data_IF_396134072184
#
_entry.id   IF_396134072184
#
_cell.length_a   1.000
_cell.length_b   1.000
_cell.length_c   1.000
_cell.angle_alpha   90.00
_cell.angle_beta   90.00
_cell.angle_gamma   90.00
#
_symmetry.space_group_name_H-M   'P 1'
#
loop_
_entity.id
_entity.type
_entity.pdbx_description
1 polymer ?
2 non-polymer ?
3 non-polymer ?
4 non-polymer ?
5 non-polymer ?
6 non-polymer ?
7 water ?
#
# COMPACT_ATOMS: atom_id res chain seq x y z
N UNK A 3 4.38 -2.60 23.87
CA UNK A 3 5.33 -3.65 23.37
C UNK A 3 6.52 -3.02 22.63
N UNK A 4 7.73 -3.33 23.09
CA UNK A 4 8.97 -2.79 22.49
C UNK A 4 9.72 -3.78 21.56
N UNK A 5 9.43 -5.08 21.67
CA UNK A 5 10.09 -6.10 20.87
C UNK A 5 9.24 -7.36 20.71
N UNK A 6 9.47 -8.07 19.62
CA UNK A 6 8.75 -9.31 19.31
C UNK A 6 9.64 -10.55 19.36
N UNK A 7 10.91 -10.37 19.68
CA UNK A 7 11.90 -11.46 19.63
C UNK A 7 12.75 -11.59 20.89
N UNK A 8 13.86 -12.33 20.78
CA UNK A 8 14.73 -12.62 21.96
C UNK A 8 15.90 -11.62 22.14
N UNK A 9 16.15 -10.81 21.11
CA UNK A 9 17.34 -9.94 21.03
C UNK A 9 17.10 -8.57 21.73
N UNK A 10 17.78 -8.31 22.84
CA UNK A 10 17.58 -7.05 23.60
C UNK A 10 18.05 -5.82 22.82
N UNK A 11 19.16 -5.95 22.07
CA UNK A 11 19.67 -4.90 21.17
C UNK A 11 18.61 -4.33 20.20
N UNK A 12 17.69 -5.20 19.75
CA UNK A 12 16.69 -4.79 18.77
C UNK A 12 15.72 -3.72 19.27
N UNK A 13 15.31 -3.77 20.54
CA UNK A 13 14.43 -2.74 21.12
C UNK A 13 14.97 -1.38 20.74
N UNK A 14 16.27 -1.21 20.96
CA UNK A 14 16.95 0.03 20.67
C UNK A 14 16.97 0.28 19.17
N UNK A 15 17.40 -0.71 18.40
CA UNK A 15 17.49 -0.56 16.93
C UNK A 15 16.11 -0.31 16.31
N UNK A 16 15.13 -1.09 16.74
CA UNK A 16 13.75 -0.90 16.32
C UNK A 16 13.29 0.51 16.66
N UNK A 17 13.44 0.89 17.93
CA UNK A 17 13.01 2.22 18.39
C UNK A 17 13.74 3.28 17.60
N UNK A 18 14.98 2.99 17.25
CA UNK A 18 15.76 3.92 16.44
C UNK A 18 15.09 4.15 15.08
N UNK A 19 14.83 3.06 14.35
CA UNK A 19 14.26 3.16 13.00
C UNK A 19 12.90 3.83 13.04
N UNK A 20 12.12 3.55 14.09
CA UNK A 20 10.78 4.16 14.23
C UNK A 20 10.79 5.66 14.49
N UNK A 21 11.94 6.23 14.81
CA UNK A 21 12.05 7.69 14.83
C UNK A 21 11.73 8.30 13.45
N UNK A 22 11.89 7.53 12.37
CA UNK A 22 11.54 8.00 11.02
C UNK A 22 10.07 7.69 10.63
N UNK A 23 9.25 7.30 11.59
CA UNK A 23 7.86 6.94 11.32
C UNK A 23 7.11 7.94 10.46
N UNK A 24 7.31 9.24 10.69
CA UNK A 24 6.54 10.27 9.96
C UNK A 24 7.21 10.74 8.70
N UNK A 25 8.25 10.03 8.27
CA UNK A 25 9.06 10.46 7.14
C UNK A 25 9.05 9.47 5.95
N UNK A 26 9.10 10.03 4.75
CA UNK A 26 9.16 9.24 3.53
C UNK A 26 10.35 8.30 3.48
N UNK A 27 11.45 8.68 4.13
CA UNK A 27 12.68 7.89 4.12
C UNK A 27 12.80 6.78 5.15
N UNK A 28 11.73 6.45 5.89
CA UNK A 28 11.74 5.29 6.76
C UNK A 28 12.17 4.04 6.00
N UNK A 29 12.89 3.16 6.67
CA UNK A 29 13.33 1.97 6.04
C UNK A 29 12.61 0.79 6.65
N UNK A 30 11.64 0.29 5.92
CA UNK A 30 10.83 -0.78 6.42
C UNK A 30 11.58 -2.08 6.49
N UNK A 31 12.63 -2.23 5.68
CA UNK A 31 13.41 -3.45 5.72
C UNK A 31 14.10 -3.59 7.10
N UNK A 32 14.62 -2.48 7.61
CA UNK A 32 15.20 -2.44 8.97
C UNK A 32 14.16 -2.72 10.05
N UNK A 33 13.01 -2.07 9.98
CA UNK A 33 11.93 -2.38 10.88
C UNK A 33 11.68 -3.89 10.86
N UNK A 34 11.64 -4.49 9.67
CA UNK A 34 11.43 -5.95 9.55
C UNK A 34 12.50 -6.73 10.26
N UNK A 35 13.75 -6.36 10.05
CA UNK A 35 14.87 -7.03 10.73
C UNK A 35 14.86 -6.92 12.24
N UNK A 36 14.57 -5.72 12.76
CA UNK A 36 14.63 -5.48 14.21
C UNK A 36 13.35 -5.87 14.99
N UNK A 37 12.35 -6.42 14.31
CA UNK A 37 11.07 -6.75 14.91
C UNK A 37 10.67 -8.21 14.74
N UNK A 38 11.65 -9.06 14.40
CA UNK A 38 11.45 -10.49 14.18
C UNK A 38 10.45 -10.81 13.09
N UNK A 39 10.50 -10.03 12.01
CA UNK A 39 9.56 -10.23 10.91
C UNK A 39 8.13 -9.92 11.29
N UNK A 40 7.92 -8.75 11.86
CA UNK A 40 6.59 -8.26 12.17
C UNK A 40 6.51 -6.82 11.72
N UNK A 41 6.94 -6.56 10.47
CA UNK A 41 6.92 -5.18 10.04
C UNK A 41 5.52 -4.61 10.07
N UNK A 42 4.52 -5.40 9.73
CA UNK A 42 3.18 -4.85 9.68
C UNK A 42 2.59 -4.61 11.09
N UNK A 43 2.75 -5.56 12.01
CA UNK A 43 2.23 -5.37 13.35
C UNK A 43 2.92 -4.17 13.99
N UNK A 44 4.24 -4.18 13.96
CA UNK A 44 5.01 -3.09 14.53
C UNK A 44 4.63 -1.78 13.87
N UNK A 45 4.69 -1.73 12.55
CA UNK A 45 4.42 -0.43 11.96
C UNK A 45 3.01 0.09 12.29
N UNK A 46 2.03 -0.78 12.32
CA UNK A 46 0.67 -0.35 12.52
C UNK A 46 0.48 0.10 13.97
N UNK A 47 1.01 -0.66 14.91
CA UNK A 47 1.06 -0.25 16.30
C UNK A 47 1.68 1.12 16.40
N UNK A 48 2.83 1.31 15.77
CA UNK A 48 3.49 2.62 15.81
C UNK A 48 2.61 3.70 15.24
N UNK A 49 1.91 3.42 14.15
CA UNK A 49 1.15 4.48 13.43
C UNK A 49 -0.05 4.85 14.25
N UNK A 50 -0.71 3.85 14.81
CA UNK A 50 -1.90 4.04 15.60
C UNK A 50 -1.65 4.88 16.85
N UNK A 51 -0.58 4.59 17.59
CA UNK A 51 -0.20 5.43 18.73
C UNK A 51 0.21 6.84 18.36
N UNK A 52 0.95 7.01 17.26
CA UNK A 52 1.31 8.35 16.77
C UNK A 52 0.09 9.22 16.49
N UNK A 53 -0.98 8.59 16.02
CA UNK A 53 -2.19 9.31 15.62
C UNK A 53 -3.27 9.29 16.69
N UNK A 54 -2.95 8.63 17.81
CA UNK A 54 -3.86 8.52 18.94
C UNK A 54 -5.16 7.83 18.56
N UNK A 55 -5.06 6.90 17.59
CA UNK A 55 -6.24 6.22 17.08
C UNK A 55 -6.82 5.20 18.05
N UNK A 56 -5.98 4.53 18.84
CA UNK A 56 -6.46 3.58 19.85
C UNK A 56 -7.28 4.27 20.97
N UNK A 57 -6.88 5.47 21.36
CA UNK A 57 -7.64 6.23 22.34
C UNK A 57 -8.91 6.79 21.69
N UNK A 58 -8.76 7.39 20.51
CA UNK A 58 -9.90 8.00 19.84
C UNK A 58 -11.00 6.99 19.45
N UNK A 59 -10.67 5.70 19.41
CA UNK A 59 -11.65 4.69 19.02
C UNK A 59 -11.79 3.54 20.02
N UNK A 60 -11.16 3.69 21.19
CA UNK A 60 -11.39 2.82 22.34
C UNK A 60 -11.06 1.41 21.94
N UNK A 61 -9.95 1.27 21.21
CA UNK A 61 -9.45 -0.02 20.75
C UNK A 61 -8.48 -0.48 21.84
N UNK A 62 -8.76 -1.61 22.47
CA UNK A 62 -7.79 -2.19 23.40
C UNK A 62 -6.47 -2.47 22.67
N UNK A 63 -5.35 -2.01 23.24
CA UNK A 63 -4.02 -2.33 22.69
C UNK A 63 -3.85 -3.83 22.46
N UNK A 64 -4.53 -4.63 23.28
CA UNK A 64 -4.43 -6.09 23.21
C UNK A 64 -5.20 -6.68 22.03
N UNK A 65 -6.39 -6.16 21.78
CA UNK A 65 -7.20 -6.65 20.67
C UNK A 65 -6.50 -6.29 19.35
N UNK A 66 -5.89 -5.11 19.35
CA UNK A 66 -5.23 -4.59 18.18
C UNK A 66 -4.05 -5.48 17.78
N UNK A 67 -3.14 -5.75 18.72
CA UNK A 67 -1.96 -6.57 18.45
C UNK A 67 -2.35 -7.93 17.95
N UNK A 68 -3.34 -8.53 18.58
CA UNK A 68 -3.77 -9.85 18.18
C UNK A 68 -4.42 -9.86 16.81
N UNK A 69 -4.96 -8.73 16.40
CA UNK A 69 -5.60 -8.64 15.10
C UNK A 69 -4.53 -8.46 14.03
N UNK A 70 -3.61 -7.55 14.31
CA UNK A 70 -2.56 -7.22 13.43
C UNK A 70 -1.67 -8.45 13.22
N UNK A 71 -1.27 -9.09 14.32
CA UNK A 71 -0.45 -10.27 14.26
C UNK A 71 -1.10 -11.30 13.37
N UNK A 72 -2.41 -11.46 13.49
CA UNK A 72 -3.13 -12.43 12.68
C UNK A 72 -3.33 -12.01 11.21
N UNK A 73 -3.55 -10.72 10.99
CA UNK A 73 -3.66 -10.15 9.68
C UNK A 73 -2.33 -10.47 8.95
N UNK A 74 -1.24 -10.13 9.61
CA UNK A 74 0.07 -10.35 9.13
C UNK A 74 0.42 -11.82 8.85
N UNK A 75 -0.06 -12.74 9.69
CA UNK A 75 0.18 -14.19 9.45
C UNK A 75 -0.58 -14.65 8.20
N UNK A 76 -1.53 -13.84 7.73
CA UNK A 76 -2.31 -14.17 6.55
C UNK A 76 -1.69 -13.61 5.27
N UNK A 77 -0.61 -12.87 5.41
CA UNK A 77 0.23 -12.60 4.28
C UNK A 77 1.14 -13.81 4.14
N UNK A 78 1.40 -14.18 2.90
CA UNK A 78 2.22 -15.38 2.59
C UNK A 78 3.66 -15.01 2.64
N UNK A 79 4.38 -15.55 3.62
CA UNK A 79 5.81 -15.29 3.71
C UNK A 79 6.62 -15.85 2.51
N UNK A 80 6.07 -16.78 1.74
CA UNK A 80 6.81 -17.37 0.59
C UNK A 80 6.52 -16.69 -0.74
N UNK A 81 5.96 -15.48 -0.67
CA UNK A 81 5.68 -14.68 -1.84
C UNK A 81 6.63 -13.51 -1.75
N UNK A 82 7.40 -13.30 -2.84
CA UNK A 82 8.56 -12.41 -2.84
C UNK A 82 8.25 -10.95 -2.55
N UNK A 83 7.14 -10.45 -3.09
CA UNK A 83 6.81 -9.02 -2.99
C UNK A 83 5.56 -8.78 -2.16
N UNK A 84 4.53 -9.52 -2.47
CA UNK A 84 3.20 -9.31 -1.94
C UNK A 84 3.03 -9.99 -0.55
N UNK A 85 3.97 -9.67 0.36
CA UNK A 85 3.99 -10.24 1.69
C UNK A 85 3.81 -9.08 2.73
N UNK A 86 3.95 -9.35 4.03
CA UNK A 86 3.60 -8.30 5.05
C UNK A 86 4.46 -7.04 5.03
N UNK A 87 5.68 -7.17 4.55
CA UNK A 87 6.58 -6.03 4.41
C UNK A 87 6.05 -4.98 3.43
N UNK A 88 5.44 -5.42 2.33
CA UNK A 88 4.80 -4.51 1.39
C UNK A 88 3.50 -3.88 2.01
N UNK A 89 2.81 -4.64 2.83
CA UNK A 89 1.65 -4.15 3.56
C UNK A 89 2.11 -3.06 4.52
N UNK A 90 3.20 -3.33 5.25
CA UNK A 90 3.74 -2.37 6.21
C UNK A 90 4.11 -1.07 5.53
N UNK A 91 4.85 -1.22 4.43
CA UNK A 91 5.37 -0.12 3.63
C UNK A 91 4.25 0.66 2.99
N UNK A 92 3.18 0.03 2.58
CA UNK A 92 2.04 0.80 2.10
C UNK A 92 1.28 1.52 3.27
N UNK A 93 1.12 0.87 4.43
CA UNK A 93 0.52 1.51 5.61
C UNK A 93 1.33 2.74 6.01
N UNK A 94 2.63 2.56 6.23
CA UNK A 94 3.50 3.68 6.62
C UNK A 94 3.48 4.82 5.59
N UNK A 95 3.66 4.51 4.32
CA UNK A 95 3.60 5.52 3.28
C UNK A 95 2.29 6.29 3.25
N UNK A 96 1.17 5.61 3.46
CA UNK A 96 -0.11 6.32 3.53
C UNK A 96 -0.17 7.25 4.76
N UNK A 97 0.48 6.82 5.84
CA UNK A 97 0.52 7.61 7.06
C UNK A 97 1.17 8.97 6.78
N UNK A 98 2.18 8.96 5.91
CA UNK A 98 2.92 10.18 5.60
C UNK A 98 2.16 11.10 4.62
N UNK A 99 1.43 10.50 3.69
CA UNK A 99 0.63 11.24 2.71
C UNK A 99 -0.58 11.85 3.37
N UNK A 100 -1.03 11.27 4.48
CA UNK A 100 -2.18 11.78 5.20
C UNK A 100 -1.83 13.08 5.94
N UNK A 101 -0.56 13.24 6.30
CA UNK A 101 -0.07 14.43 7.02
C UNK A 101 0.48 15.50 6.10
N UNK A 102 0.41 15.28 4.78
CA UNK A 102 0.85 16.29 3.85
C UNK A 102 0.15 17.62 4.17
N UNK A 103 0.89 18.74 4.08
CA UNK A 103 0.37 20.04 4.53
C UNK A 103 -0.91 20.46 3.83
N UNK A 104 -0.98 20.17 2.53
CA UNK A 104 -2.13 20.54 1.70
C UNK A 104 -3.44 19.85 2.08
N UNK A 105 -3.40 18.80 2.89
CA UNK A 105 -4.61 18.10 3.30
C UNK A 105 -4.87 18.27 4.80
N UNK A 106 -4.24 19.28 5.39
CA UNK A 106 -4.31 19.49 6.82
C UNK A 106 -5.75 19.83 7.19
N UNK A 107 -6.22 19.21 8.28
CA UNK A 107 -7.58 19.43 8.82
C UNK A 107 -8.72 18.95 7.93
N UNK A 108 -8.40 18.22 6.87
CA UNK A 108 -9.37 17.82 5.85
C UNK A 108 -10.11 16.56 6.23
N UNK A 109 -9.41 15.55 6.74
CA UNK A 109 -10.07 14.26 7.01
C UNK A 109 -10.44 14.10 8.43
N UNK A 110 -11.58 13.45 8.63
CA UNK A 110 -12.00 13.04 9.94
C UNK A 110 -11.04 11.97 10.41
N UNK A 111 -11.21 11.57 11.65
CA UNK A 111 -10.39 10.57 12.24
C UNK A 111 -10.86 9.16 11.77
N UNK A 112 -12.11 9.08 11.32
CA UNK A 112 -12.67 7.84 10.86
C UNK A 112 -12.03 7.54 9.47
N UNK A 113 -11.97 8.59 8.68
CA UNK A 113 -11.38 8.58 7.38
C UNK A 113 -9.89 8.24 7.43
N UNK A 114 -9.18 8.86 8.35
CA UNK A 114 -7.77 8.57 8.55
C UNK A 114 -7.62 7.10 8.93
N UNK A 115 -8.53 6.62 9.77
CA UNK A 115 -8.53 5.24 10.24
C UNK A 115 -8.77 4.21 9.12
N UNK A 116 -9.70 4.56 8.22
CA UNK A 116 -10.10 3.75 7.11
C UNK A 116 -8.93 3.62 6.13
N UNK A 117 -8.28 4.73 5.85
CA UNK A 117 -7.20 4.72 4.90
C UNK A 117 -6.06 3.87 5.43
N UNK A 118 -5.71 3.99 6.70
CA UNK A 118 -4.59 3.22 7.22
C UNK A 118 -4.91 1.73 7.32
N UNK A 119 -6.13 1.41 7.72
CA UNK A 119 -6.57 0.00 7.71
C UNK A 119 -6.57 -0.63 6.28
N UNK A 120 -7.04 0.13 5.30
CA UNK A 120 -7.18 -0.25 3.91
C UNK A 120 -5.78 -0.66 3.42
N UNK A 121 -4.86 0.26 3.59
CA UNK A 121 -3.45 0.02 3.42
C UNK A 121 -2.96 -1.30 3.99
N UNK A 122 -3.33 -1.59 5.22
CA UNK A 122 -2.83 -2.77 5.93
C UNK A 122 -3.37 -4.07 5.39
N UNK A 123 -4.61 -4.04 4.90
CA UNK A 123 -5.27 -5.25 4.52
C UNK A 123 -5.21 -5.45 2.96
N UNK A 124 -4.67 -4.52 2.21
CA UNK A 124 -5.02 -4.40 0.84
C UNK A 124 -4.41 -5.49 -0.14
N UNK A 125 -3.41 -6.26 0.30
CA UNK A 125 -2.89 -7.41 -0.45
C UNK A 125 -2.90 -8.70 0.39
N UNK A 126 -3.70 -8.74 1.47
CA UNK A 126 -3.64 -9.89 2.37
C UNK A 126 -4.03 -11.20 1.67
N UNK A 127 -3.38 -12.27 2.05
CA UNK A 127 -3.53 -13.57 1.38
C UNK A 127 -3.24 -13.57 -0.17
N UNK A 128 -2.42 -12.68 -0.64
CA UNK A 128 -2.10 -12.62 -2.06
C UNK A 128 -1.34 -13.93 -2.40
N UNK A 129 -1.82 -14.70 -3.36
CA UNK A 129 -1.15 -15.97 -3.68
C UNK A 129 0.17 -15.82 -4.44
N UNK A 130 0.44 -14.66 -5.02
CA UNK A 130 1.71 -14.45 -5.74
C UNK A 130 1.55 -14.42 -7.25
N UNK A 131 0.31 -14.48 -7.69
CA UNK A 131 0.00 -14.47 -9.10
C UNK A 131 -1.06 -13.40 -9.36
N UNK A 132 -1.10 -12.91 -10.58
CA UNK A 132 -1.98 -11.83 -10.97
C UNK A 132 -3.42 -12.26 -11.13
N UNK A 133 -4.33 -11.29 -11.22
CA UNK A 133 -5.71 -11.59 -11.51
C UNK A 133 -5.87 -12.36 -12.79
N UNK A 134 -5.18 -11.91 -13.86
CA UNK A 134 -5.28 -12.60 -15.15
C UNK A 134 -4.85 -14.06 -15.06
N UNK A 135 -3.81 -14.34 -14.31
CA UNK A 135 -3.43 -15.73 -14.04
C UNK A 135 -4.53 -16.54 -13.36
N UNK A 136 -5.22 -15.94 -12.40
CA UNK A 136 -6.26 -16.68 -11.66
C UNK A 136 -7.45 -16.91 -12.57
N UNK A 137 -7.77 -15.90 -13.37
CA UNK A 137 -8.84 -16.01 -14.34
C UNK A 137 -8.46 -17.09 -15.41
N UNK A 138 -7.29 -17.00 -16.03
CA UNK A 138 -6.94 -17.93 -17.09
C UNK A 138 -6.76 -19.35 -16.60
N UNK A 139 -6.49 -19.55 -15.32
CA UNK A 139 -6.31 -20.91 -14.84
C UNK A 139 -7.53 -21.44 -14.09
N UNK A 140 -8.64 -20.75 -14.23
CA UNK A 140 -9.89 -21.16 -13.59
C UNK A 140 -9.79 -21.38 -12.09
N UNK A 141 -9.05 -20.52 -11.39
CA UNK A 141 -8.89 -20.64 -9.94
C UNK A 141 -10.20 -20.62 -9.16
N UNK A 142 -10.21 -21.26 -7.99
CA UNK A 142 -11.34 -21.16 -7.05
C UNK A 142 -11.72 -19.69 -6.80
N UNK A 143 -10.72 -18.80 -6.72
CA UNK A 143 -10.99 -17.38 -6.51
C UNK A 143 -11.71 -16.69 -7.65
N UNK A 144 -11.28 -16.97 -8.88
CA UNK A 144 -11.88 -16.34 -10.05
C UNK A 144 -13.28 -16.87 -10.19
N UNK A 145 -13.49 -18.10 -9.75
CA UNK A 145 -14.83 -18.69 -9.73
C UNK A 145 -15.74 -18.02 -8.67
N UNK A 146 -15.15 -17.71 -7.51
CA UNK A 146 -15.86 -17.06 -6.43
C UNK A 146 -16.25 -15.66 -6.88
N UNK A 147 -15.31 -14.96 -7.50
CA UNK A 147 -15.51 -13.56 -7.80
C UNK A 147 -15.85 -13.22 -9.21
N UNK A 148 -16.11 -14.23 -10.04
CA UNK A 148 -16.59 -13.96 -11.38
C UNK A 148 -15.63 -13.08 -12.21
N UNK A 149 -14.34 -13.18 -11.96
CA UNK A 149 -13.29 -12.51 -12.76
C UNK A 149 -13.17 -10.99 -12.60
N UNK A 150 -13.95 -10.40 -11.69
CA UNK A 150 -13.90 -8.93 -11.44
C UNK A 150 -13.15 -8.67 -10.15
N UNK A 151 -12.04 -7.96 -10.26
CA UNK A 151 -11.26 -7.56 -9.10
C UNK A 151 -11.21 -8.76 -8.16
N UNK A 152 -10.68 -9.85 -8.71
CA UNK A 152 -10.64 -11.13 -8.03
C UNK A 152 -9.85 -11.02 -6.75
N UNK A 153 -8.64 -10.50 -6.85
CA UNK A 153 -7.73 -10.51 -5.71
C UNK A 153 -8.19 -9.48 -4.64
N UNK A 154 -8.60 -8.31 -5.12
CA UNK A 154 -8.97 -7.18 -4.35
C UNK A 154 -10.22 -7.46 -3.55
N UNK A 155 -11.22 -8.06 -4.16
CA UNK A 155 -12.40 -8.47 -3.42
C UNK A 155 -11.95 -9.43 -2.35
N UNK A 156 -11.02 -10.33 -2.73
CA UNK A 156 -10.54 -11.34 -1.77
C UNK A 156 -9.83 -10.80 -0.57
N UNK A 157 -9.02 -9.79 -0.81
CA UNK A 157 -8.19 -9.20 0.25
C UNK A 157 -9.14 -8.54 1.29
N UNK A 158 -10.16 -7.86 0.79
CA UNK A 158 -11.16 -7.24 1.61
C UNK A 158 -11.93 -8.29 2.38
N UNK A 159 -12.24 -9.41 1.72
CA UNK A 159 -13.06 -10.43 2.35
C UNK A 159 -12.29 -10.90 3.52
N UNK A 160 -11.01 -11.16 3.33
CA UNK A 160 -10.22 -11.74 4.41
C UNK A 160 -10.04 -10.76 5.60
N UNK A 161 -9.74 -9.51 5.31
CA UNK A 161 -9.56 -8.48 6.32
C UNK A 161 -10.75 -8.27 7.21
N UNK A 162 -11.94 -8.20 6.64
CA UNK A 162 -13.18 -8.04 7.43
C UNK A 162 -13.67 -9.31 8.10
N UNK A 163 -13.40 -10.48 7.52
CA UNK A 163 -13.73 -11.75 8.16
C UNK A 163 -12.86 -11.94 9.38
N UNK A 164 -11.68 -11.36 9.41
CA UNK A 164 -10.87 -11.50 10.61
C UNK A 164 -11.42 -10.68 11.80
N UNK A 165 -12.36 -9.77 11.56
CA UNK A 165 -12.92 -8.96 12.62
C UNK A 165 -14.11 -9.62 13.31
N UNK A 166 -14.63 -10.72 12.76
CA UNK A 166 -15.82 -11.36 13.31
C UNK A 166 -15.62 -11.85 14.76
N UNK A 167 -14.47 -12.46 15.03
CA UNK A 167 -14.14 -12.94 16.38
C UNK A 167 -13.86 -11.79 17.35
N UNK A 168 -14.73 -11.62 18.36
CA UNK A 168 -14.60 -10.55 19.41
C UNK A 168 -13.18 -10.30 19.93
N UNK A 169 -12.42 -11.37 20.12
CA UNK A 169 -11.04 -11.30 20.58
C UNK A 169 -10.13 -10.62 19.53
N UNK A 170 -10.54 -10.65 18.26
CA UNK A 170 -9.85 -9.94 17.20
C UNK A 170 -10.54 -8.61 16.79
N UNK A 171 -11.74 -8.30 17.28
CA UNK A 171 -12.52 -7.18 16.68
C UNK A 171 -12.11 -5.79 17.11
N UNK A 172 -11.23 -5.18 16.34
CA UNK A 172 -10.68 -3.86 16.67
C UNK A 172 -11.68 -2.70 16.54
N UNK A 173 -12.82 -2.92 15.89
CA UNK A 173 -13.81 -1.86 15.73
C UNK A 173 -15.03 -2.03 16.66
N UNK A 174 -14.90 -2.89 17.67
CA UNK A 174 -15.94 -3.14 18.68
C UNK A 174 -16.67 -1.86 19.15
N UNK A 175 -15.90 -0.86 19.54
CA UNK A 175 -16.44 0.37 20.10
C UNK A 175 -16.60 1.51 19.09
N UNK A 176 -16.76 1.18 17.82
CA UNK A 176 -17.27 2.15 16.85
C UNK A 176 -18.79 2.02 16.92
N UNK A 177 -19.54 3.02 16.45
CA UNK A 177 -21.01 2.87 16.34
C UNK A 177 -21.38 2.21 15.01
N UNK A 178 -22.51 1.49 14.97
CA UNK A 178 -22.96 0.83 13.73
C UNK A 178 -22.81 1.73 12.51
N UNK A 179 -23.17 3.01 12.66
CA UNK A 179 -23.03 4.02 11.58
C UNK A 179 -21.57 4.28 11.24
N UNK A 180 -20.73 4.28 12.25
CA UNK A 180 -19.31 4.45 12.05
C UNK A 180 -18.73 3.24 11.27
N UNK A 181 -18.93 2.02 11.77
CA UNK A 181 -18.53 0.78 11.07
C UNK A 181 -19.04 0.77 9.62
N UNK A 182 -20.32 1.04 9.46
CA UNK A 182 -20.93 1.17 8.15
C UNK A 182 -20.12 2.10 7.25
N UNK A 183 -19.81 3.29 7.72
CA UNK A 183 -19.07 4.26 6.90
C UNK A 183 -17.63 3.82 6.66
N UNK A 184 -17.07 3.06 7.60
CA UNK A 184 -15.71 2.59 7.51
C UNK A 184 -15.60 1.52 6.39
N UNK A 185 -16.52 0.56 6.46
CA UNK A 185 -16.58 -0.53 5.52
C UNK A 185 -16.76 0.01 4.12
N UNK A 186 -17.73 0.88 3.93
CA UNK A 186 -17.92 1.53 2.64
C UNK A 186 -16.62 2.17 2.14
N UNK A 187 -15.88 2.83 3.02
CA UNK A 187 -14.68 3.56 2.57
C UNK A 187 -13.49 2.63 2.28
N UNK A 188 -13.29 1.64 3.15
CA UNK A 188 -12.21 0.68 3.04
C UNK A 188 -12.40 -0.15 1.76
N UNK A 189 -13.64 -0.56 1.51
CA UNK A 189 -13.98 -1.29 0.33
C UNK A 189 -13.63 -0.45 -0.89
N UNK A 190 -14.07 0.79 -0.89
CA UNK A 190 -13.79 1.69 -2.01
C UNK A 190 -12.28 1.74 -2.27
N UNK A 191 -11.50 2.01 -1.23
CA UNK A 191 -10.06 2.21 -1.38
C UNK A 191 -9.30 0.94 -1.82
N UNK A 192 -9.58 -0.20 -1.20
CA UNK A 192 -8.88 -1.43 -1.57
C UNK A 192 -9.19 -1.82 -3.03
N UNK A 193 -10.45 -1.72 -3.42
CA UNK A 193 -10.85 -2.00 -4.79
C UNK A 193 -10.17 -1.06 -5.80
N UNK A 194 -9.95 0.18 -5.35
CA UNK A 194 -9.18 1.18 -6.11
C UNK A 194 -7.76 0.75 -6.39
N UNK A 195 -7.23 -0.19 -5.61
CA UNK A 195 -5.87 -0.64 -5.85
C UNK A 195 -5.76 -1.60 -7.07
N UNK A 196 -6.89 -1.96 -7.68
CA UNK A 196 -6.92 -2.85 -8.86
C UNK A 196 -6.29 -2.08 -10.01
N UNK A 197 -5.17 -2.58 -10.53
CA UNK A 197 -4.52 -1.86 -11.65
C UNK A 197 -5.45 -1.73 -12.83
N UNK A 198 -6.31 -2.72 -13.08
CA UNK A 198 -7.26 -2.57 -14.18
C UNK A 198 -8.07 -1.26 -14.11
N UNK A 199 -8.23 -0.67 -12.92
CA UNK A 199 -9.00 0.57 -12.73
C UNK A 199 -8.14 1.85 -12.75
N UNK A 200 -6.88 1.77 -13.13
CA UNK A 200 -5.95 2.87 -12.91
C UNK A 200 -6.16 4.05 -13.83
N UNK A 201 -6.38 3.82 -15.12
CA UNK A 201 -6.58 4.92 -16.08
C UNK A 201 -7.83 5.68 -15.73
N UNK A 202 -8.88 4.95 -15.39
CA UNK A 202 -10.14 5.57 -15.00
C UNK A 202 -9.98 6.42 -13.74
N UNK A 203 -9.00 6.04 -12.93
CA UNK A 203 -8.78 6.66 -11.64
C UNK A 203 -7.91 7.89 -11.82
N UNK A 204 -6.91 7.78 -12.71
CA UNK A 204 -6.02 8.88 -13.05
C UNK A 204 -6.78 9.96 -13.81
N UNK A 205 -7.58 9.52 -14.78
CA UNK A 205 -8.47 10.40 -15.52
C UNK A 205 -9.30 11.26 -14.58
N UNK A 206 -9.98 10.60 -13.65
CA UNK A 206 -10.87 11.33 -12.73
C UNK A 206 -10.08 12.21 -11.76
N UNK A 207 -8.84 11.83 -11.47
CA UNK A 207 -7.96 12.63 -10.61
C UNK A 207 -7.49 13.90 -11.33
N UNK A 208 -7.01 13.73 -12.57
CA UNK A 208 -6.64 14.86 -13.45
C UNK A 208 -7.78 15.85 -13.56
N UNK A 209 -9.00 15.33 -13.50
CA UNK A 209 -10.25 16.08 -13.66
C UNK A 209 -10.80 16.58 -12.31
N UNK A 210 -10.01 16.41 -11.25
CA UNK A 210 -10.27 17.06 -9.96
C UNK A 210 -9.21 18.13 -9.73
N UNK A 211 -7.98 17.88 -10.17
CA UNK A 211 -6.91 18.88 -10.17
C UNK A 211 -7.27 20.10 -11.02
N UNK A 212 -8.16 19.91 -11.99
CA UNK A 212 -8.60 21.00 -12.86
C UNK A 212 -9.49 21.98 -12.09
N UNK A 213 -10.49 21.49 -11.37
CA UNK A 213 -11.39 22.36 -10.59
C UNK A 213 -10.94 22.51 -9.14
N UNK A 214 -9.64 22.43 -8.89
CA UNK A 214 -9.16 22.42 -7.51
C UNK A 214 -9.24 23.83 -6.91
N UNK A 215 -9.59 23.90 -5.64
CA UNK A 215 -9.79 25.15 -4.93
C UNK A 215 -8.99 25.17 -3.62
N UNK A 216 -7.78 25.73 -3.70
CA UNK A 216 -6.90 25.92 -2.54
C UNK A 216 -7.47 27.08 -1.72
N UNK A 217 -7.79 26.85 -0.45
CA UNK A 217 -8.33 27.92 0.42
C UNK A 217 -7.26 28.98 0.75
N UNK A 218 -7.71 30.20 1.02
CA UNK A 218 -6.83 31.32 1.39
C UNK A 218 -5.51 30.91 2.05
N UNK A 219 -5.59 30.16 3.16
CA UNK A 219 -4.41 29.82 3.96
C UNK A 219 -3.37 28.93 3.25
N UNK A 220 -3.84 27.88 2.56
CA UNK A 220 -2.94 26.92 1.89
C UNK A 220 -3.50 25.52 1.66
N UNK A 221 -4.56 25.17 2.38
CA UNK A 221 -5.16 23.83 2.34
C UNK A 221 -6.22 23.75 1.22
N UNK A 222 -6.40 22.55 0.67
CA UNK A 222 -7.43 22.29 -0.33
C UNK A 222 -8.82 22.17 0.29
N UNK A 223 -9.80 22.65 -0.45
CA UNK A 223 -11.17 22.63 -0.01
C UNK A 223 -11.81 21.38 -0.58
N UNK A 224 -12.25 20.49 0.31
CA UNK A 224 -12.99 19.31 -0.08
C UNK A 224 -14.17 19.24 0.86
N UNK A 225 -15.36 19.59 0.38
CA UNK A 225 -16.53 19.77 1.25
C UNK A 225 -17.35 18.49 1.34
N UNK A 226 -17.65 17.90 0.18
CA UNK A 226 -18.47 16.69 0.08
C UNK A 226 -17.66 15.40 0.27
N UNK A 227 -18.37 14.34 0.66
CA UNK A 227 -17.80 13.01 0.78
C UNK A 227 -17.16 12.54 -0.53
N UNK A 228 -17.81 12.84 -1.65
CA UNK A 228 -17.36 12.35 -2.95
C UNK A 228 -15.98 12.81 -3.37
N UNK A 229 -15.60 14.01 -2.95
CA UNK A 229 -14.28 14.54 -3.27
C UNK A 229 -13.27 13.97 -2.29
N UNK A 230 -13.71 13.74 -1.06
CA UNK A 230 -12.82 13.29 -0.01
C UNK A 230 -12.37 11.86 -0.24
N UNK A 231 -13.32 10.96 -0.49
CA UNK A 231 -13.01 9.56 -0.78
C UNK A 231 -12.19 9.39 -2.07
N UNK A 232 -12.31 10.35 -2.99
CA UNK A 232 -11.60 10.26 -4.24
C UNK A 232 -10.14 10.52 -4.02
N UNK A 233 -9.82 11.44 -3.13
CA UNK A 233 -8.44 11.69 -2.76
C UNK A 233 -7.85 10.49 -2.02
N UNK A 234 -8.60 9.97 -1.03
CA UNK A 234 -8.15 8.82 -0.24
C UNK A 234 -7.88 7.60 -1.14
N UNK A 235 -8.83 7.28 -1.99
CA UNK A 235 -8.63 6.13 -2.88
C UNK A 235 -7.40 6.36 -3.77
N UNK A 236 -7.17 7.61 -4.19
CA UNK A 236 -5.95 7.95 -4.93
C UNK A 236 -4.70 7.96 -4.07
N UNK A 237 -4.82 8.37 -2.82
CA UNK A 237 -3.67 8.36 -1.91
C UNK A 237 -3.16 6.95 -1.64
N UNK A 238 -4.06 6.01 -1.42
CA UNK A 238 -3.66 4.64 -1.16
C UNK A 238 -3.10 3.98 -2.45
N UNK A 239 -3.59 4.41 -3.60
CA UNK A 239 -3.12 3.89 -4.86
C UNK A 239 -1.71 4.39 -5.06
N UNK A 240 -1.50 5.65 -4.72
CA UNK A 240 -0.17 6.26 -4.80
C UNK A 240 0.80 5.51 -3.92
N UNK A 241 0.36 5.31 -2.69
CA UNK A 241 1.13 4.57 -1.69
C UNK A 241 1.57 3.19 -2.22
N UNK A 242 0.66 2.47 -2.82
CA UNK A 242 0.92 1.14 -3.41
C UNK A 242 1.93 1.29 -4.60
N UNK A 243 1.76 2.34 -5.40
CA UNK A 243 2.71 2.69 -6.46
C UNK A 243 3.75 3.71 -6.04
N UNK A 244 4.31 3.52 -4.84
CA UNK A 244 5.32 4.43 -4.28
C UNK A 244 6.74 3.91 -4.29
N UNK A 245 6.96 2.63 -4.53
CA UNK A 245 8.33 2.14 -4.45
C UNK A 245 9.31 3.00 -5.23
N UNK A 246 8.99 3.38 -6.51
CA UNK A 246 9.96 4.17 -7.26
C UNK A 246 10.19 5.58 -6.73
N UNK A 247 9.36 6.04 -5.80
CA UNK A 247 9.57 7.37 -5.21
C UNK A 247 10.43 7.38 -3.95
N UNK A 248 10.99 6.23 -3.56
CA UNK A 248 11.78 6.09 -2.33
C UNK A 248 13.24 6.13 -2.69
N UNK A 249 14.11 6.23 -1.68
CA UNK A 249 15.53 6.24 -1.95
C UNK A 249 15.90 5.07 -2.88
N UNK A 250 16.89 5.26 -3.75
CA UNK A 250 17.32 4.22 -4.71
C UNK A 250 17.63 2.92 -4.02
N UNK A 251 18.31 3.00 -2.87
CA UNK A 251 18.65 1.83 -2.08
C UNK A 251 17.43 0.99 -1.71
N UNK A 252 16.27 1.62 -1.54
CA UNK A 252 15.05 0.86 -1.23
C UNK A 252 14.33 0.41 -2.49
N UNK A 253 14.23 1.30 -3.47
CA UNK A 253 13.61 0.98 -4.73
C UNK A 253 14.21 -0.28 -5.35
N UNK A 254 15.52 -0.42 -5.31
CA UNK A 254 16.13 -1.56 -5.96
C UNK A 254 15.76 -2.87 -5.28
N UNK A 255 15.54 -2.85 -3.97
CA UNK A 255 15.22 -4.09 -3.23
C UNK A 255 13.81 -4.49 -3.51
N UNK A 256 12.95 -3.49 -3.65
CA UNK A 256 11.58 -3.72 -3.97
C UNK A 256 11.48 -4.28 -5.38
N UNK A 257 12.12 -3.60 -6.31
CA UNK A 257 12.24 -4.04 -7.69
C UNK A 257 12.72 -5.49 -7.77
N UNK A 258 13.80 -5.82 -7.10
CA UNK A 258 14.22 -7.21 -7.10
C UNK A 258 13.11 -8.17 -6.65
N UNK A 259 12.31 -7.75 -5.68
CA UNK A 259 11.30 -8.63 -5.07
C UNK A 259 10.16 -8.92 -6.02
N UNK A 260 9.67 -7.87 -6.65
CA UNK A 260 8.55 -8.01 -7.52
C UNK A 260 8.92 -8.81 -8.79
N UNK A 261 10.11 -8.58 -9.36
CA UNK A 261 10.60 -9.41 -10.47
C UNK A 261 10.73 -10.85 -10.05
N UNK A 262 11.12 -11.11 -8.81
CA UNK A 262 11.17 -12.49 -8.37
C UNK A 262 9.77 -13.10 -8.36
N UNK A 263 8.76 -12.29 -8.05
CA UNK A 263 7.42 -12.80 -7.93
C UNK A 263 6.89 -13.07 -9.32
N UNK A 264 7.04 -12.08 -10.18
CA UNK A 264 6.69 -12.14 -11.60
C UNK A 264 7.36 -13.32 -12.36
N UNK A 265 8.63 -13.58 -12.12
CA UNK A 265 9.25 -14.76 -12.73
C UNK A 265 8.78 -16.07 -12.11
N UNK A 266 8.41 -16.05 -10.83
CA UNK A 266 7.78 -17.26 -10.25
C UNK A 266 6.47 -17.57 -10.97
N UNK A 267 5.67 -16.56 -11.29
CA UNK A 267 4.45 -16.79 -12.07
C UNK A 267 4.77 -17.30 -13.48
N UNK A 268 5.76 -16.70 -14.15
CA UNK A 268 6.23 -17.17 -15.47
C UNK A 268 6.51 -18.67 -15.44
N UNK A 269 7.33 -19.11 -14.48
CA UNK A 269 7.64 -20.51 -14.30
C UNK A 269 6.38 -21.38 -14.17
N UNK A 270 5.41 -20.92 -13.37
CA UNK A 270 4.15 -21.66 -13.14
C UNK A 270 3.32 -21.69 -14.43
N UNK A 271 3.30 -20.59 -15.17
CA UNK A 271 2.68 -20.56 -16.48
C UNK A 271 3.32 -21.63 -17.40
N UNK A 272 4.64 -21.58 -17.55
CA UNK A 272 5.36 -22.48 -18.44
C UNK A 272 5.10 -23.93 -18.06
N UNK A 273 5.20 -24.20 -16.76
CA UNK A 273 4.91 -25.52 -16.17
C UNK A 273 3.56 -26.10 -16.60
N UNK A 274 2.59 -25.21 -16.86
CA UNK A 274 1.26 -25.59 -17.29
C UNK A 274 1.05 -25.46 -18.80
N UNK A 275 2.08 -25.08 -19.55
CA UNK A 275 1.94 -24.91 -20.99
C UNK A 275 1.04 -23.74 -21.39
N UNK A 276 1.02 -22.69 -20.58
CA UNK A 276 0.19 -21.53 -20.90
C UNK A 276 1.06 -20.60 -21.68
N UNK A 277 0.45 -19.63 -22.35
CA UNK A 277 1.20 -18.54 -22.94
C UNK A 277 1.85 -17.77 -21.79
N UNK A 278 3.17 -17.61 -21.85
CA UNK A 278 3.94 -16.92 -20.79
C UNK A 278 3.80 -15.41 -20.96
N UNK A 279 3.29 -14.73 -19.93
CA UNK A 279 3.08 -13.28 -20.00
C UNK A 279 4.46 -12.60 -20.12
N UNK A 280 4.62 -11.64 -21.04
CA UNK A 280 5.98 -11.13 -21.35
C UNK A 280 6.82 -10.66 -20.15
N UNK A 281 6.24 -9.83 -19.29
CA UNK A 281 7.00 -9.27 -18.16
C UNK A 281 7.29 -10.32 -17.07
N UNK A 282 6.68 -11.50 -17.21
CA UNK A 282 6.93 -12.61 -16.31
C UNK A 282 7.99 -13.59 -16.80
N UNK A 283 8.56 -13.35 -17.98
CA UNK A 283 9.54 -14.28 -18.58
C UNK A 283 10.99 -14.06 -18.10
N UNK A 284 11.48 -14.90 -17.20
CA UNK A 284 12.87 -14.72 -16.74
C UNK A 284 13.90 -14.83 -17.91
N UNK A 285 13.54 -15.50 -19.00
CA UNK A 285 14.46 -15.73 -20.13
C UNK A 285 14.56 -14.60 -21.13
N UNK A 286 13.67 -13.61 -21.06
CA UNK A 286 13.67 -12.53 -22.05
C UNK A 286 13.41 -11.11 -21.51
N UNK A 287 12.65 -10.98 -20.42
CA UNK A 287 12.35 -9.64 -19.87
C UNK A 287 13.55 -8.95 -19.19
N UNK A 288 13.78 -7.70 -19.57
CA UNK A 288 14.77 -6.85 -18.92
C UNK A 288 14.20 -6.20 -17.65
N UNK A 289 14.76 -6.54 -16.49
CA UNK A 289 14.32 -5.94 -15.22
C UNK A 289 14.34 -4.42 -15.28
N UNK A 290 15.35 -3.89 -15.94
CA UNK A 290 15.61 -2.46 -15.98
C UNK A 290 14.65 -1.70 -16.88
N UNK A 291 14.32 -2.27 -18.04
CA UNK A 291 13.38 -1.62 -18.95
C UNK A 291 11.98 -1.66 -18.37
N UNK A 292 11.69 -2.71 -17.60
CA UNK A 292 10.42 -2.82 -16.91
C UNK A 292 10.17 -1.62 -15.98
N UNK A 293 11.16 -1.26 -15.17
CA UNK A 293 11.06 -0.11 -14.29
C UNK A 293 10.99 1.23 -15.01
N UNK A 294 11.78 1.40 -16.07
CA UNK A 294 11.71 2.64 -16.87
C UNK A 294 10.34 2.74 -17.50
N UNK A 295 9.86 1.62 -18.03
CA UNK A 295 8.52 1.56 -18.61
C UNK A 295 7.43 1.79 -17.58
N UNK A 296 7.57 1.19 -16.39
CA UNK A 296 6.59 1.36 -15.30
C UNK A 296 6.49 2.81 -14.86
N UNK A 297 7.65 3.45 -14.67
CA UNK A 297 7.66 4.85 -14.25
C UNK A 297 7.08 5.74 -15.34
N UNK A 298 7.59 5.58 -16.56
CA UNK A 298 7.19 6.48 -17.64
C UNK A 298 5.71 6.39 -17.97
N UNK A 299 5.14 5.18 -17.95
CA UNK A 299 3.72 5.01 -18.30
C UNK A 299 2.74 5.03 -17.13
N UNK A 300 3.16 4.59 -15.94
CA UNK A 300 2.22 4.50 -14.80
C UNK A 300 2.55 5.43 -13.62
N UNK A 301 3.74 5.30 -13.05
CA UNK A 301 4.06 5.96 -11.78
C UNK A 301 4.24 7.49 -11.93
N UNK A 302 5.07 7.93 -12.88
CA UNK A 302 5.23 9.37 -13.10
C UNK A 302 3.91 10.12 -13.34
N UNK A 303 3.09 9.68 -14.31
CA UNK A 303 1.82 10.37 -14.54
C UNK A 303 0.90 10.43 -13.34
N UNK A 304 0.95 9.39 -12.53
CA UNK A 304 0.15 9.37 -11.31
C UNK A 304 0.70 10.39 -10.31
N UNK A 305 2.01 10.36 -10.07
CA UNK A 305 2.62 11.21 -9.05
C UNK A 305 2.72 12.64 -9.55
N UNK A 306 3.11 12.80 -10.82
CA UNK A 306 3.04 14.11 -11.49
C UNK A 306 1.71 14.73 -11.19
N UNK A 307 0.65 13.93 -11.20
CA UNK A 307 -0.72 14.44 -10.99
C UNK A 307 -1.06 14.60 -9.51
N UNK A 308 -0.61 13.67 -8.66
CA UNK A 308 -0.81 13.83 -7.24
C UNK A 308 -0.06 15.10 -6.79
N UNK A 309 1.22 15.17 -7.17
CA UNK A 309 2.09 16.31 -6.88
C UNK A 309 1.44 17.61 -7.25
N UNK A 310 0.66 17.59 -8.32
CA UNK A 310 -0.05 18.76 -8.76
C UNK A 310 -1.17 19.10 -7.78
N UNK A 311 -2.01 18.12 -7.47
CA UNK A 311 -3.10 18.30 -6.50
C UNK A 311 -2.66 18.96 -5.19
N UNK A 312 -1.49 18.59 -4.68
CA UNK A 312 -1.05 19.01 -3.34
C UNK A 312 0.22 19.88 -3.34
N UNK A 313 0.62 20.42 -4.49
CA UNK A 313 1.89 21.17 -4.57
C UNK A 313 1.94 22.30 -3.56
N UNK A 314 3.17 22.63 -3.10
CA UNK A 314 4.44 22.03 -3.51
C UNK A 314 4.87 20.83 -2.65
N UNK A 315 3.92 20.19 -1.96
CA UNK A 315 4.24 19.18 -0.95
C UNK A 315 5.03 17.98 -1.48
N UNK A 316 4.67 17.52 -2.67
CA UNK A 316 5.22 16.27 -3.23
C UNK A 316 6.42 16.48 -4.14
N UNK A 317 6.89 17.72 -4.23
CA UNK A 317 7.94 18.08 -5.16
C UNK A 317 9.22 17.27 -4.98
N UNK A 318 9.56 16.99 -3.73
CA UNK A 318 10.75 16.19 -3.42
C UNK A 318 10.61 14.73 -3.86
N UNK A 319 9.39 14.20 -3.82
CA UNK A 319 9.09 12.86 -4.32
C UNK A 319 9.24 12.80 -5.84
N UNK A 320 8.80 13.85 -6.53
CA UNK A 320 8.93 13.90 -7.98
C UNK A 320 10.38 13.93 -8.39
N UNK A 321 11.18 14.73 -7.70
CA UNK A 321 12.60 14.82 -8.03
C UNK A 321 13.31 13.48 -7.83
N UNK A 322 12.86 12.70 -6.84
CA UNK A 322 13.50 11.39 -6.54
C UNK A 322 13.16 10.34 -7.59
N UNK A 323 11.90 10.34 -8.02
CA UNK A 323 11.39 9.45 -9.04
C UNK A 323 12.14 9.67 -10.34
N UNK A 324 12.19 10.93 -10.77
CA UNK A 324 12.90 11.31 -11.98
C UNK A 324 14.37 10.88 -11.93
N UNK A 325 15.02 11.02 -10.78
CA UNK A 325 16.41 10.57 -10.62
C UNK A 325 16.49 9.04 -10.69
N UNK A 326 15.53 8.36 -10.05
CA UNK A 326 15.52 6.89 -10.03
C UNK A 326 15.28 6.26 -11.43
N UNK A 327 14.37 6.85 -12.20
CA UNK A 327 14.17 6.51 -13.60
C UNK A 327 15.49 6.55 -14.37
N UNK A 328 16.19 7.67 -14.27
CA UNK A 328 17.46 7.88 -14.96
C UNK A 328 18.52 6.87 -14.55
N UNK A 329 18.50 6.47 -13.28
CA UNK A 329 19.45 5.47 -12.84
C UNK A 329 19.22 4.20 -13.59
N UNK A 330 17.94 3.85 -13.79
CA UNK A 330 17.58 2.55 -14.40
C UNK A 330 17.85 2.58 -15.89
N UNK A 331 17.48 3.68 -16.55
CA UNK A 331 17.78 3.91 -17.97
C UNK A 331 19.28 3.73 -18.19
N UNK A 332 20.09 4.41 -17.38
CA UNK A 332 21.54 4.32 -17.48
C UNK A 332 22.11 2.92 -17.24
N UNK A 333 21.32 2.00 -16.68
CA UNK A 333 21.75 0.59 -16.54
C UNK A 333 21.31 -0.29 -17.73
N UNK A 334 20.46 0.26 -18.60
CA UNK A 334 20.17 -0.32 -19.91
C UNK A 334 21.41 -0.09 -20.81
N UNK A 335 22.11 -1.16 -21.20
CA UNK A 335 23.31 -1.01 -22.04
C UNK A 335 23.13 -0.28 -23.38
N UNK A 336 21.90 -0.25 -23.89
CA UNK A 336 21.57 0.42 -25.15
C UNK A 336 21.12 1.88 -24.96
N UNK A 337 21.56 2.75 -25.87
CA UNK A 337 21.13 4.16 -25.90
C UNK A 337 19.64 4.30 -25.68
#
# INVERSE_FOLDING_TARGET
MSISRFGVNTENEDHLAKELEDLNKWGLNIFNVAGYSHNRPLTCIMYAIFQERDLLKTFRISSDTFITYMMTLEDHYHSDVAYHNSLHAADVAQSTHVLLSTPALDAVFTDLEILAAIFAAAIHDVDHPGVSNQFLINTNSELALMYNDESVLENHHLAVGFKLLQEEHCDIFMNLTKKQRQTLRKMVIDMVLATDMSKHMSLLADLKTMVETKKVTSSGVLLLDNYTDRIQVLRNMVHCADLSNPTKSLELYRQWTDRIMEEFFQQGDKERERGMEISPMCDKHTASVEKSQVGFIDYIVHPLWETWADLVQPDAQDILDTLEDNRNWYQAMIPQAPAPPLDEQNRDCQGLM
#
